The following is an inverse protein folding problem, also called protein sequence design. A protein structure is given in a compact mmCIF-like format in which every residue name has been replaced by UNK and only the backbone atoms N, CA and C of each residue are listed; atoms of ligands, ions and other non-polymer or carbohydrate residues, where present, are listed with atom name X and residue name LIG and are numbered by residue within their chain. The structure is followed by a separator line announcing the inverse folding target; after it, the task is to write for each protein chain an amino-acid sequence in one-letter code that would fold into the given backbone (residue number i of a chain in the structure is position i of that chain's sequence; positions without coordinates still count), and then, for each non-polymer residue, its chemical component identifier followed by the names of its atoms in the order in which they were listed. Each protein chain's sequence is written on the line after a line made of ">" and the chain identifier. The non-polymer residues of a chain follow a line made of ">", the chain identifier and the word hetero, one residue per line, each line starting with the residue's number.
data_IF_319325065271
#
_entry.id   IF_319325065271
#
_cell.length_a   1.000
_cell.length_b   1.000
_cell.length_c   1.000
_cell.angle_alpha   90.00
_cell.angle_beta   90.00
_cell.angle_gamma   90.00
#
_symmetry.space_group_name_H-M   'P 1'
#
loop_
_entity.id
_entity.type
_entity.pdbx_description
1 polymer ?
#
# COMPACT_ATOMS: atom_id res chain seq x y z
N UNK A 1 40.69 -15.28 -20.20
CA UNK A 1 41.41 -13.70 -21.10
C UNK A 1 40.88 -12.39 -20.21
N UNK A 2 41.25 -12.28 -19.01
CA UNK A 2 40.85 -11.27 -18.03
C UNK A 2 40.86 -9.52 -19.21
N UNK A 3 40.10 -9.22 -19.03
CA UNK A 3 39.79 -7.59 -19.18
C UNK A 3 39.76 -6.61 -18.51
N UNK A 4 40.76 -5.61 -18.89
CA UNK A 4 41.73 -4.59 -17.81
C UNK A 4 40.56 -3.76 -18.54
N UNK A 5 40.77 -2.31 -18.12
CA UNK A 5 39.94 -0.78 -18.21
C UNK A 5 41.08 0.32 -17.25
N UNK A 6 41.57 1.17 -17.74
CA UNK A 6 42.58 2.32 -17.42
C UNK A 6 41.97 3.65 -17.04
N UNK A 7 42.22 3.72 -15.83
CA UNK A 7 41.29 4.99 -15.20
C UNK A 7 42.61 5.60 -14.20
N UNK A 8 42.95 6.85 -14.53
CA UNK A 8 43.97 7.81 -14.07
C UNK A 8 45.10 6.82 -14.17
N UNK A 9 45.52 6.24 -15.16
CA UNK A 9 46.93 5.51 -15.17
C UNK A 9 47.36 4.70 -14.67
N UNK A 10 46.35 3.89 -13.53
CA UNK A 10 46.00 2.94 -13.18
C UNK A 10 45.28 1.47 -13.85
N UNK A 11 45.95 0.31 -14.05
CA UNK A 11 44.92 -0.49 -14.79
C UNK A 11 43.86 -1.46 -13.83
N UNK A 12 43.08 -1.35 -14.06
CA UNK A 12 41.80 -1.96 -12.99
C UNK A 12 41.76 -3.04 -13.50
N UNK A 13 41.99 -4.27 -13.10
CA UNK A 13 41.14 -5.86 -13.19
C UNK A 13 39.84 -5.45 -13.17
N UNK A 14 38.91 -6.15 -14.07
CA UNK A 14 37.58 -5.80 -14.46
C UNK A 14 36.98 -7.42 -14.63
N UNK A 15 36.73 -7.86 -13.73
CA UNK A 15 35.78 -9.32 -13.93
C UNK A 15 34.36 -8.77 -13.87
N UNK A 16 34.49 -9.99 -15.49
CA UNK A 16 32.69 -9.88 -15.69
C UNK A 16 31.88 -10.53 -15.20
N UNK A 17 30.99 -10.02 -14.34
CA UNK A 17 29.87 -10.66 -13.39
C UNK A 17 29.16 -11.16 -14.05
N UNK A 18 28.75 -12.31 -14.33
CA UNK A 18 27.80 -13.02 -15.53
C UNK A 18 26.46 -12.63 -14.55
N UNK A 19 25.49 -11.61 -15.50
CA UNK A 19 24.42 -11.48 -14.99
C UNK A 19 23.25 -12.48 -13.93
N UNK A 20 23.09 -12.53 -12.60
CA UNK A 20 22.49 -12.78 -12.22
C UNK A 20 21.01 -13.10 -12.84
N UNK A 21 20.92 -14.54 -13.55
CA UNK A 21 19.90 -14.97 -14.00
C UNK A 21 19.05 -14.40 -12.66
N UNK A 22 17.72 -14.22 -13.09
CA UNK A 22 16.35 -13.86 -11.88
C UNK A 22 16.18 -15.62 -11.49
N UNK A 23 17.19 -16.43 -11.01
CA UNK A 23 16.83 -17.77 -10.86
C UNK A 23 16.28 -17.65 -9.02
N UNK A 24 14.71 -18.18 -9.25
CA UNK A 24 14.01 -18.79 -8.50
C UNK A 24 13.34 -17.47 -7.49
N UNK A 25 11.68 -18.10 -8.33
CA UNK A 25 10.95 -16.86 -7.75
C UNK A 25 11.13 -16.91 -6.24
N UNK A 26 11.17 -15.83 -6.00
CA UNK A 26 11.06 -15.28 -4.66
C UNK A 26 10.17 -16.08 -3.92
N UNK A 27 10.24 -16.85 -3.32
CA UNK A 27 9.28 -17.20 -2.29
C UNK A 27 7.93 -16.54 -1.67
N UNK A 28 6.95 -16.81 -1.99
CA UNK A 28 5.83 -16.56 -2.06
C UNK A 28 5.97 -15.32 -0.66
N UNK A 29 6.45 -14.51 -0.75
CA UNK A 29 6.51 -13.28 0.16
C UNK A 29 5.89 -12.66 0.48
N UNK A 30 4.52 -12.92 0.99
CA UNK A 30 3.15 -12.09 0.88
C UNK A 30 3.49 -10.36 1.21
N UNK A 31 3.95 -9.48 0.20
CA UNK A 31 4.05 -8.56 0.44
C UNK A 31 2.59 -7.53 0.33
N UNK A 32 2.22 -6.73 1.19
CA UNK A 32 1.06 -6.04 0.73
C UNK A 32 1.31 -4.77 -0.36
N UNK A 33 0.97 -5.04 -1.50
CA UNK A 33 1.32 -3.84 -2.19
C UNK A 33 0.23 -2.92 -2.34
N UNK A 34 1.02 -1.21 -2.27
CA UNK A 34 0.19 -0.46 -2.16
C UNK A 34 0.47 0.71 -3.83
N UNK A 35 -0.60 0.89 -3.85
CA UNK A 35 -0.26 1.69 -5.73
C UNK A 35 -0.07 2.66 -4.80
N UNK A 36 0.95 3.82 -6.06
CA UNK A 36 0.90 5.15 -6.03
C UNK A 36 -0.05 5.87 -5.92
N UNK A 37 -1.09 5.98 -6.42
CA UNK A 37 -2.28 6.68 -5.87
C UNK A 37 -2.72 6.51 -4.51
N UNK A 38 -2.76 5.13 -3.90
CA UNK A 38 -2.89 4.97 -2.37
C UNK A 38 -2.17 5.78 -1.89
N UNK A 39 -0.88 5.67 -2.03
CA UNK A 39 0.23 6.65 -0.88
C UNK A 39 -0.36 8.08 -1.26
N UNK A 40 -0.59 8.63 -2.27
CA UNK A 40 -0.73 9.90 -2.81
C UNK A 40 -2.09 10.43 -1.96
N UNK A 41 -2.79 9.86 -2.11
CA UNK A 41 -4.46 10.04 -1.70
C UNK A 41 -4.20 10.06 0.04
N UNK A 42 -3.16 9.16 1.09
CA UNK A 42 -2.84 8.94 2.15
C UNK A 42 -2.45 10.60 2.44
N UNK A 43 -1.07 11.04 1.82
CA UNK A 43 -0.49 11.84 1.85
C UNK A 43 -0.78 13.32 1.39
N UNK A 44 -2.05 13.78 0.90
CA UNK A 44 -2.50 14.54 0.59
C UNK A 44 -3.58 14.86 1.22
N UNK A 45 -4.43 13.82 1.27
CA UNK A 45 -5.72 14.21 1.79
C UNK A 45 -6.32 13.57 3.10
N UNK A 46 -5.32 12.79 3.92
CA UNK A 46 -4.92 12.73 5.32
C UNK A 46 -5.15 14.24 6.18
N UNK A 47 -5.64 14.50 7.13
CA UNK A 47 -5.82 16.01 7.92
C UNK A 47 -4.99 15.57 8.63
N UNK A 48 -5.01 14.10 9.30
CA UNK A 48 -4.49 13.69 10.93
C UNK A 48 -3.63 12.64 10.42
N UNK A 49 -2.73 12.68 10.90
CA UNK A 49 -0.92 12.04 11.38
C UNK A 49 -1.14 10.25 11.73
N UNK A 50 -2.61 10.25 12.77
CA UNK A 50 -3.29 9.04 12.99
C UNK A 50 -3.71 8.24 11.93
N UNK A 51 -4.25 8.55 10.77
CA UNK A 51 -5.33 8.12 10.00
C UNK A 51 -4.24 7.64 9.18
N UNK A 52 -2.83 7.63 9.12
CA UNK A 52 -1.99 7.08 8.28
C UNK A 52 -1.46 5.87 8.84
N UNK A 53 -1.06 5.66 9.98
CA UNK A 53 -0.55 5.03 11.46
C UNK A 53 -1.90 4.28 10.74
N UNK A 54 -2.87 4.11 11.46
CA UNK A 54 -4.11 3.07 11.51
C UNK A 54 -4.76 2.38 10.05
N UNK A 55 -4.72 3.19 8.82
CA UNK A 55 -4.30 2.57 7.25
C UNK A 55 -3.52 1.91 7.32
N UNK A 56 -2.08 1.40 8.06
CA UNK A 56 -0.82 1.23 7.91
C UNK A 56 -0.89 -0.26 8.75
N UNK A 57 -1.80 -0.30 9.57
CA UNK A 57 -2.14 -1.43 10.90
C UNK A 57 -3.33 -2.12 10.38
N UNK A 58 -4.35 -1.27 9.50
CA UNK A 58 -5.41 -2.39 9.08
C UNK A 58 -4.54 -2.91 8.06
N UNK A 59 -3.22 -2.18 6.75
CA UNK A 59 -2.83 -3.28 6.20
C UNK A 59 -2.04 -4.50 6.60
N UNK A 60 -1.51 -4.42 7.52
CA UNK A 60 -0.70 -5.26 8.29
C UNK A 60 -2.35 -6.55 8.94
N UNK A 61 -3.16 -5.94 9.31
CA UNK A 61 -3.86 -6.78 9.37
C UNK A 61 -4.95 -7.51 8.54
N UNK A 62 -4.99 -6.72 6.70
CA UNK A 62 -5.87 -7.73 6.11
C UNK A 62 -4.82 -8.13 5.30
N UNK A 63 -3.27 -8.53 5.06
CA UNK A 63 -2.16 -9.46 5.69
C UNK A 63 -2.41 -10.32 6.02
N UNK A 64 -2.45 -10.33 7.12
CA UNK A 64 -2.26 -11.67 7.82
C UNK A 64 -4.22 -12.71 7.81
N UNK A 65 -4.82 -11.43 7.47
CA UNK A 65 -6.63 -12.08 7.51
C UNK A 65 -6.33 -12.56 5.47
N UNK A 66 -5.07 -12.51 4.79
CA UNK A 66 -5.18 -13.05 3.51
C UNK A 66 -5.62 -12.20 2.23
N UNK A 67 -5.55 -11.26 2.71
CA UNK A 67 -6.45 -9.84 1.69
C UNK A 67 -7.87 -10.30 2.08
N UNK A 68 -8.40 -11.00 3.16
CA UNK A 68 -10.43 -11.40 2.93
C UNK A 68 -10.50 -9.97 4.57
N UNK A 69 -11.88 -9.68 4.18
CA UNK A 69 -12.95 -8.77 5.00
C UNK A 69 -12.69 -9.20 6.55
N UNK A 70 -12.06 -8.62 7.40
CA UNK A 70 -11.95 -8.85 8.38
C UNK A 70 -12.52 -7.80 9.96
N UNK A 71 -12.95 -8.42 11.24
CA UNK A 71 -13.97 -7.70 11.99
C UNK A 71 -12.58 -7.20 12.81
N UNK A 72 -13.07 -5.60 12.92
CA UNK A 72 -12.22 -5.07 13.87
C UNK A 72 -13.30 -4.59 14.75
N UNK A 73 -12.52 -4.88 16.05
CA UNK A 73 -12.93 -4.35 17.56
C UNK A 73 -12.46 -2.76 17.65
N UNK A 74 -13.49 -2.66 18.50
CA UNK A 74 -13.63 -0.89 19.00
C UNK A 74 -12.58 -0.16 19.22
N UNK A 75 -11.50 -0.81 19.82
CA UNK A 75 -10.47 -0.79 20.72
C UNK A 75 -9.28 -1.51 20.24
N UNK A 76 -9.61 -2.00 18.33
CA UNK A 76 -8.60 -2.36 18.00
C UNK A 76 -6.89 -1.81 18.45
N UNK A 77 -6.62 -0.60 18.32
CA UNK A 77 -5.52 0.05 18.46
C UNK A 77 -5.24 0.86 19.73
N UNK A 78 -5.96 0.70 20.50
CA UNK A 78 -5.34 1.26 21.75
C UNK A 78 -4.09 0.68 22.46
N UNK A 79 -3.38 -0.19 21.98
CA UNK A 79 -2.17 -1.13 22.72
C UNK A 79 -1.21 0.20 21.65
N UNK A 80 -1.60 0.50 20.46
CA UNK A 80 -0.67 1.17 19.54
C UNK A 80 -0.63 2.81 20.00
N UNK A 81 -1.71 3.32 20.71
CA UNK A 81 -1.89 4.14 21.73
C UNK A 81 -2.64 5.40 20.88
N UNK A 82 -3.58 4.63 19.95
CA UNK A 82 -4.38 5.15 19.36
C UNK A 82 -5.67 5.00 19.89
N UNK A 83 -6.40 5.80 20.66
CA UNK A 83 -7.35 6.25 21.32
C UNK A 83 -8.96 6.20 20.55
N UNK A 84 -9.82 5.35 21.32
CA UNK A 84 -11.37 5.04 20.26
C UNK A 84 -11.78 5.89 19.40
N UNK A 85 -11.56 7.52 19.90
CA UNK A 85 -12.20 8.35 19.16
C UNK A 85 -11.23 8.90 17.87
N UNK A 86 -9.96 8.95 18.13
CA UNK A 86 -8.74 9.01 16.89
C UNK A 86 -9.14 7.39 16.15
N UNK A 87 -9.16 6.84 16.02
CA UNK A 87 -9.53 5.21 15.53
C UNK A 87 -10.84 5.48 14.32
N UNK A 88 -12.38 5.98 14.96
CA UNK A 88 -13.00 6.11 14.90
C UNK A 88 -13.06 7.36 13.45
N UNK A 89 -12.51 8.28 13.90
CA UNK A 89 -12.00 9.45 12.82
C UNK A 89 -11.79 8.96 11.51
N UNK A 90 -10.15 8.14 12.05
CA UNK A 90 -9.06 8.04 11.31
C UNK A 90 -10.16 7.12 10.37
N UNK A 91 -11.09 5.95 10.70
CA UNK A 91 -11.62 5.12 9.79
C UNK A 91 -12.23 5.52 9.23
N UNK A 92 -13.32 6.83 9.26
CA UNK A 92 -14.06 7.47 8.65
C UNK A 92 -13.57 8.34 7.31
N UNK A 93 -12.50 8.67 7.82
CA UNK A 93 -11.77 9.63 7.38
C UNK A 93 -10.84 8.23 5.84
N UNK A 94 -10.52 7.41 5.89
CA UNK A 94 -9.99 6.44 5.06
C UNK A 94 -11.26 5.76 4.05
N UNK A 95 -12.25 5.43 4.64
CA UNK A 95 -13.53 5.39 3.83
C UNK A 95 -13.85 6.26 3.40
N UNK A 96 -14.09 7.87 3.51
CA UNK A 96 -14.51 8.39 2.54
C UNK A 96 -13.33 8.71 1.27
N UNK A 97 -12.13 8.60 1.74
CA UNK A 97 -10.82 8.40 1.12
C UNK A 97 -10.60 7.19 0.07
N UNK A 98 -12.14 6.31 0.01
CA UNK A 98 -12.48 5.08 -0.63
C UNK A 98 -11.34 3.97 -0.65
N UNK A 99 -10.20 4.16 0.40
CA UNK A 99 -8.99 3.46 0.77
C UNK A 99 -9.53 2.22 1.64
N UNK A 100 -10.71 2.13 2.02
CA UNK A 100 -11.14 0.98 2.75
C UNK A 100 -12.90 1.23 2.53
N UNK A 101 -13.37 -0.35 3.15
CA UNK A 101 -15.08 0.03 3.00
C UNK A 101 -15.00 -0.69 4.62
N UNK A 102 -16.50 -0.16 5.40
CA UNK A 102 -16.42 -0.59 6.19
C UNK A 102 -17.90 -1.49 6.28
N UNK A 103 -18.18 -2.38 6.95
CA UNK A 103 -19.74 -3.13 7.43
C UNK A 103 -20.05 -3.08 8.85
N UNK A 104 -21.14 -3.19 9.39
CA UNK A 104 -21.47 -3.29 10.49
C UNK A 104 -21.32 -5.17 10.69
N UNK A 105 -20.75 -5.27 11.71
CA UNK A 105 -20.16 -6.64 12.17
C UNK A 105 -21.33 -7.03 13.01
N UNK A 106 -21.51 -8.83 13.02
CA UNK A 106 -22.31 -9.28 13.85
C UNK A 106 -22.19 -8.91 15.29
N UNK A 107 -21.06 -8.65 16.08
CA UNK A 107 -21.00 -8.50 17.24
C UNK A 107 -20.96 -7.10 17.56
N UNK A 108 -21.79 -6.76 18.70
CA UNK A 108 -22.07 -5.64 18.97
C UNK A 108 -20.36 -4.25 19.01
N UNK A 109 -20.97 -3.44 18.22
CA UNK A 109 -19.81 -2.21 17.98
C UNK A 109 -18.42 -2.75 16.94
N UNK A 110 -18.97 -4.11 16.52
CA UNK A 110 -17.70 -4.46 15.53
C UNK A 110 -17.71 -3.94 14.23
N UNK A 111 -16.65 -3.83 13.41
CA UNK A 111 -16.74 -3.53 12.30
C UNK A 111 -15.95 -4.16 11.11
N UNK A 112 -16.38 -4.80 10.31
CA UNK A 112 -16.14 -5.89 8.94
C UNK A 112 -15.41 -4.71 8.17
N UNK A 113 -14.17 -4.67 7.91
CA UNK A 113 -12.84 -3.98 7.18
C UNK A 113 -12.54 -4.77 5.70
N UNK A 114 -12.61 -4.03 4.62
CA UNK A 114 -12.17 -4.50 3.47
C UNK A 114 -11.17 -3.39 2.94
N UNK A 115 -10.03 -4.15 2.32
CA UNK A 115 -8.81 -2.57 2.03
C UNK A 115 -9.22 -2.65 0.58
N UNK A 116 -9.35 -1.79 -0.24
CA UNK A 116 -10.11 -1.61 -1.74
C UNK A 116 -9.03 -1.82 -2.63
N UNK A 117 -8.86 -2.80 -3.31
CA UNK A 117 -8.01 -2.81 -4.39
C UNK A 117 -7.67 -1.73 -4.75
N UNK A 118 -9.00 -1.31 -5.61
CA UNK A 118 -9.61 0.04 -6.32
C UNK A 118 -9.39 0.67 -5.85
N UNK A 119 -8.33 1.56 -6.61
CA UNK A 119 -8.65 3.05 -7.22
C UNK A 119 -8.79 3.30 -8.74
N UNK A 120 -10.20 3.33 -9.11
CA UNK A 120 -9.87 2.99 -10.96
C UNK A 120 -9.20 4.19 -11.08
N UNK A 121 -8.14 3.79 -12.03
CA UNK A 121 -7.67 5.16 -12.77
C UNK A 121 -8.59 5.79 -13.50
N UNK A 122 -9.24 6.45 -13.10
CA UNK A 122 -10.12 7.23 -13.52
C UNK A 122 -9.84 9.18 -13.74
N UNK A 123 -8.79 9.19 -13.11
CA UNK A 123 -8.43 10.99 -13.28
C UNK A 123 -7.00 11.27 -13.83
N UNK A 124 -6.28 10.96 -14.60
CA UNK A 124 -4.77 10.90 -15.35
C UNK A 124 -4.70 10.82 -16.47
N UNK A 125 -5.61 10.68 -17.25
CA UNK A 125 -5.83 10.92 -18.98
C UNK A 125 -6.63 11.87 -19.95
N UNK A 126 -6.30 13.28 -19.78
CA UNK A 126 -8.06 14.00 -20.37
C UNK A 126 -7.87 13.66 -22.05
N UNK A 127 -6.76 13.81 -22.53
CA UNK A 127 -6.62 13.54 -24.00
C UNK A 127 -7.23 11.88 -24.24
N UNK A 128 -7.81 11.00 -23.69
CA UNK A 128 -8.75 10.26 -24.12
C UNK A 128 -10.43 10.38 -24.58
N UNK A 129 -10.77 11.47 -24.37
CA UNK A 129 -12.13 11.96 -24.60
C UNK A 129 -12.24 13.02 -25.68
N UNK A 130 -11.28 13.12 -26.95
CA UNK A 130 -11.43 13.20 -28.06
C UNK A 130 -11.49 12.82 -29.50
N UNK A 131 -11.35 11.77 -29.51
CA UNK A 131 -12.05 10.37 -30.24
C UNK A 131 -12.83 9.70 -30.54
N UNK A 132 -13.99 10.63 -30.34
CA UNK A 132 -15.21 9.83 -31.29
C UNK A 132 -16.21 11.23 -31.44
N UNK A 133 -15.89 11.71 -32.43
CA UNK A 133 -16.47 11.94 -33.46
C UNK A 133 -16.24 11.62 -34.66
N UNK A 134 -16.65 10.80 -35.58
CA UNK A 134 -17.39 10.46 -36.85
C UNK A 134 -18.50 10.16 -36.93
#
# INVERSE_FOLDING_TARGET
>A
MSKYVVRHGRRIAVETLKPVQPGGGLSAERFVKLTWAQVKLLHRATRFATTGKVFHLLLFRSFKAYAKPFALAADAFSSNGISRPSQWRAIRELERLRLISTEPGKAKRALVISISAAIQTEALDPASASKRKH
#
